data_IF_470778757116
#
_entry.id   IF_470778757116
#
_cell.length_a   1.000
_cell.length_b   1.000
_cell.length_c   1.000
_cell.angle_alpha   90.00
_cell.angle_beta   90.00
_cell.angle_gamma   90.00
#
_symmetry.space_group_name_H-M   'P 1'
#
loop_
_entity.id
_entity.type
_entity.pdbx_description
1 polymer ?
#
# COMPACT_ATOMS: atom_id res chain seq x y z
N UNK A 1 5.81 6.65 9.66
CA UNK A 1 6.07 5.48 10.01
C UNK A 1 7.09 4.02 9.25
N UNK A 2 8.25 3.58 9.89
CA UNK A 2 8.77 2.89 8.64
C UNK A 2 7.85 1.25 9.00
N UNK A 3 7.81 0.27 8.21
CA UNK A 3 6.96 -0.80 8.01
C UNK A 3 7.92 -1.86 9.14
N UNK A 4 9.29 -1.20 9.16
CA UNK A 4 10.23 -2.41 10.33
C UNK A 4 9.60 -1.19 11.67
N UNK A 5 9.51 -0.17 11.40
CA UNK A 5 9.09 -0.32 13.10
C UNK A 5 7.36 -0.82 13.59
N UNK A 6 6.68 -0.50 12.78
CA UNK A 6 5.16 -0.83 13.00
C UNK A 6 4.99 -2.81 13.21
N UNK A 7 5.99 -3.37 12.20
CA UNK A 7 6.28 -4.99 12.72
C UNK A 7 7.07 -5.24 13.76
N UNK A 8 8.07 -4.80 14.19
CA UNK A 8 8.71 -4.69 15.15
C UNK A 8 7.83 -4.51 16.52
N UNK A 9 7.00 -3.68 16.37
CA UNK A 9 6.17 -2.64 18.22
C UNK A 9 4.88 -3.73 18.07
N UNK A 10 4.45 -4.31 16.76
CA UNK A 10 3.33 -5.25 16.44
C UNK A 10 4.25 -6.64 16.99
N UNK A 11 4.90 -7.17 16.88
CA UNK A 11 6.43 -7.81 17.69
C UNK A 11 6.11 -8.19 18.96
N UNK A 12 6.55 -7.04 19.43
CA UNK A 12 6.76 -6.63 21.04
C UNK A 12 5.68 -6.43 21.62
N UNK A 13 4.61 -6.71 21.17
CA UNK A 13 3.32 -6.59 21.97
C UNK A 13 2.40 -8.15 21.94
N UNK A 14 3.05 -8.94 20.98
CA UNK A 14 2.55 -10.03 20.63
C UNK A 14 3.50 -11.19 21.61
N UNK A 15 4.42 -10.89 22.24
CA UNK A 15 5.63 -11.12 23.04
C UNK A 15 5.17 -10.73 24.46
N UNK A 16 4.37 -9.49 24.64
CA UNK A 16 3.90 -9.48 25.73
C UNK A 16 2.19 -10.37 26.22
N UNK A 17 1.60 -9.99 25.08
CA UNK A 17 0.06 -10.71 25.22
C UNK A 17 0.80 -12.46 25.66
N UNK A 18 2.25 -12.62 25.33
CA UNK A 18 2.60 -14.12 25.83
C UNK A 18 2.64 -14.58 26.89
N UNK A 19 2.93 -13.26 27.73
CA UNK A 19 3.18 -12.96 29.16
C UNK A 19 1.62 -13.22 30.66
N UNK A 20 0.97 -12.55 29.19
CA UNK A 20 -0.51 -12.63 30.13
C UNK A 20 -1.10 -13.93 30.36
N UNK A 21 -1.85 -13.89 31.31
CA UNK A 21 -2.65 -14.92 32.20
C UNK A 21 -3.54 -15.69 31.01
N UNK A 22 -3.67 -16.96 30.86
CA UNK A 22 -4.15 -17.51 29.56
C UNK A 22 -5.95 -16.97 29.33
N UNK A 23 -6.96 -16.43 30.52
CA UNK A 23 -7.95 -16.27 30.15
C UNK A 23 -8.36 -14.67 29.29
N UNK A 24 -7.09 -13.82 28.91
CA UNK A 24 -7.48 -12.76 28.04
C UNK A 24 -6.76 -12.62 27.07
N UNK A 25 -5.40 -13.83 27.22
CA UNK A 25 -4.77 -13.93 25.68
C UNK A 25 -5.42 -13.61 24.33
N UNK A 26 -6.55 -14.86 24.52
CA UNK A 26 -7.17 -15.29 23.07
C UNK A 26 -7.61 -13.85 22.23
N UNK A 27 -8.22 -13.43 23.34
CA UNK A 27 -9.03 -12.07 22.59
C UNK A 27 -8.03 -11.06 22.22
N UNK A 28 -6.90 -10.77 22.88
CA UNK A 28 -5.87 -10.04 22.43
C UNK A 28 -4.96 -10.67 20.99
N UNK A 29 -4.83 -11.45 21.28
CA UNK A 29 -4.39 -11.93 19.70
C UNK A 29 -5.16 -12.30 18.63
N UNK A 30 -5.72 -12.39 19.00
CA UNK A 30 -7.55 -12.13 18.05
C UNK A 30 -7.14 -11.05 17.13
N UNK A 31 -6.92 -9.53 18.07
CA UNK A 31 -7.40 -7.98 18.05
C UNK A 31 -6.01 -8.00 17.32
N UNK A 32 -4.84 -8.62 17.37
CA UNK A 32 -3.57 -8.61 16.81
C UNK A 32 -3.24 -8.88 15.61
N UNK A 33 -3.86 -9.85 15.10
CA UNK A 33 -4.20 -10.93 13.97
C UNK A 33 -5.17 -9.90 12.84
N UNK A 34 -6.03 -9.57 13.29
CA UNK A 34 -6.99 -8.66 12.47
C UNK A 34 -6.55 -7.39 11.91
N UNK A 35 -5.64 -6.80 13.64
CA UNK A 35 -4.98 -5.23 12.97
C UNK A 35 -4.07 -5.56 11.88
N UNK A 36 -2.72 -6.67 12.27
CA UNK A 36 -1.98 -7.27 11.10
C UNK A 36 -2.77 -7.85 9.87
N UNK A 37 -3.72 -7.73 9.55
CA UNK A 37 -4.34 -8.53 8.48
C UNK A 37 -4.93 -7.11 7.77
N UNK A 38 -5.82 -6.48 8.20
CA UNK A 38 -6.02 -4.98 7.99
C UNK A 38 -4.74 -3.85 7.03
N UNK A 39 -3.65 -4.17 8.40
CA UNK A 39 -2.67 -3.26 7.50
C UNK A 39 -1.80 -4.04 6.42
N UNK A 40 -1.76 -5.43 6.01
CA UNK A 40 -1.34 -5.49 5.34
C UNK A 40 -2.39 -5.56 4.00
N UNK A 41 -3.44 -5.52 3.94
CA UNK A 41 -5.05 -5.22 2.84
C UNK A 41 -4.66 -4.25 2.67
N UNK A 42 -4.46 -2.89 3.87
CA UNK A 42 -4.60 -1.18 2.91
C UNK A 42 -3.18 -1.41 2.36
N UNK A 43 -1.46 -1.94 2.81
CA UNK A 43 -0.52 -1.68 1.99
C UNK A 43 -0.70 -2.02 0.75
N UNK A 44 -1.55 -3.30 0.24
CA UNK A 44 -1.58 -3.99 -0.98
C UNK A 44 -2.70 -3.09 -1.72
N UNK A 45 -3.50 -2.85 -1.31
CA UNK A 45 -4.28 -1.72 -1.95
C UNK A 45 -3.74 -0.20 -2.29
N UNK A 46 -3.03 0.10 -1.28
CA UNK A 46 -2.12 1.24 -1.90
C UNK A 46 -0.97 1.54 -2.64
N UNK A 47 -0.70 -0.09 -2.74
CA UNK A 47 0.48 -0.66 -4.15
C UNK A 47 -0.03 -0.64 -5.49
N UNK A 48 -1.08 -1.39 -5.34
CA UNK A 48 -2.31 -1.19 -6.67
C UNK A 48 -2.67 0.25 -6.88
N UNK A 49 -3.04 1.19 -6.04
CA UNK A 49 -3.26 2.03 -6.65
C UNK A 49 -2.16 3.04 -6.98
N UNK A 50 -0.87 3.15 -6.59
CA UNK A 50 0.02 3.88 -7.12
C UNK A 50 0.68 2.61 -8.35
N UNK A 51 0.41 1.55 -8.57
CA UNK A 51 0.58 1.21 -10.37
C UNK A 51 0.04 1.69 -11.29
N UNK A 52 -1.60 1.69 -10.71
CA UNK A 52 -2.55 2.46 -11.47
C UNK A 52 -2.08 3.75 -11.77
N UNK A 53 -1.74 4.68 -10.97
CA UNK A 53 -1.36 6.23 -11.44
C UNK A 53 -0.18 6.37 -12.04
N UNK A 54 0.63 5.36 -11.97
CA UNK A 54 1.88 4.86 -12.78
C UNK A 54 1.82 5.12 -14.27
N UNK A 55 0.96 3.66 -14.26
CA UNK A 55 0.68 3.50 -15.39
C UNK A 55 -0.57 4.85 -15.97
N UNK A 56 -1.59 5.33 -15.71
CA UNK A 56 -2.01 6.35 -16.18
C UNK A 56 -0.87 7.79 -16.63
N UNK A 57 0.09 8.08 -15.57
CA UNK A 57 0.89 8.79 -16.00
C UNK A 57 1.81 8.51 -17.42
N UNK A 58 2.15 7.67 -17.62
CA UNK A 58 2.63 7.01 -18.70
C UNK A 58 1.63 7.19 -19.67
N UNK A 59 0.26 6.72 -19.86
CA UNK A 59 -0.91 6.84 -20.58
C UNK A 59 -1.13 8.70 -20.98
N UNK A 60 -0.79 9.33 -20.09
CA UNK A 60 -1.21 10.84 -20.48
C UNK A 60 0.30 11.06 -21.36
N UNK A 61 1.38 10.78 -20.65
CA UNK A 61 2.66 11.25 -21.48
C UNK A 61 2.66 11.08 -22.78
N UNK A 62 1.98 9.59 -23.22
CA UNK A 62 1.64 8.87 -25.07
C UNK A 62 1.09 9.98 -25.11
N UNK A 63 -0.27 9.99 -24.83
CA UNK A 63 -1.18 11.35 -25.83
C UNK A 63 -1.37 12.72 -26.00
N UNK A 64 -0.11 12.85 -24.82
CA UNK A 64 0.50 14.43 -25.05
C UNK A 64 1.83 14.38 -26.45
N UNK A 65 2.15 13.18 -26.67
CA UNK A 65 3.29 13.15 -27.33
C UNK A 65 2.74 13.15 -28.54
N UNK A 66 1.83 12.06 -28.85
CA UNK A 66 0.61 11.91 -30.13
C UNK A 66 -0.08 13.18 -30.70
N UNK A 67 -0.55 14.02 -30.07
CA UNK A 67 -1.25 15.06 -29.86
C UNK A 67 0.22 16.17 -30.37
N UNK A 68 1.24 16.25 -29.79
CA UNK A 68 2.33 17.33 -30.05
C UNK A 68 2.44 16.65 -31.35
N UNK A 69 2.76 15.17 -32.21
CA UNK A 69 3.00 15.15 -33.16
C UNK A 69 2.05 15.43 -34.39
N UNK A 70 0.81 15.48 -34.02
CA UNK A 70 -0.18 15.51 -35.17
C UNK A 70 -0.24 17.15 -35.07
N UNK A 71 0.18 17.86 -34.30
CA UNK A 71 -0.07 19.39 -34.42
C UNK A 71 0.93 19.39 -35.29
N UNK A 72 2.35 19.48 -35.14
CA UNK A 72 3.31 19.49 -36.21
C UNK A 72 3.08 19.12 -37.53
N UNK A 73 2.80 17.87 -37.77
CA UNK A 73 2.24 17.43 -39.35
C UNK A 73 1.27 18.54 -39.49
N UNK A 74 0.15 18.59 -38.71
CA UNK A 74 -0.73 19.40 -39.40
C UNK A 74 -0.31 21.02 -39.56
N UNK A 75 0.77 21.31 -39.47
CA UNK A 75 1.58 23.00 -40.03
C UNK A 75 2.26 22.77 -40.32
N UNK A 76 2.78 21.32 -41.00
CA UNK A 76 3.69 21.42 -42.25
C UNK A 76 3.25 20.91 -43.43
N UNK A 77 1.64 20.46 -43.11
CA UNK A 77 0.91 20.22 -44.49
C UNK A 77 0.09 21.23 -44.90
#
# INVERSE_FOLDING_TARGET
MKENEFQSRLQNLLEQIDTLPDTERPKLEQLAKETQQRHTRMKKTIGELQESLDHLRLSVKYLVFDLEATRRENKYL
#
